data_IF_919601875179
#
_entry.id   IF_919601875179
#
_cell.length_a   1.000
_cell.length_b   1.000
_cell.length_c   1.000
_cell.angle_alpha   90.00
_cell.angle_beta   90.00
_cell.angle_gamma   90.00
#
_symmetry.space_group_name_H-M   'P 1'
#
loop_
_entity.id
_entity.type
_entity.pdbx_description
1 polymer ?
#
# COMPACT_ATOMS: atom_id res chain seq x y z
N UNK A 1 30.87 -55.97 -51.79
CA UNK A 1 30.44 -56.67 -52.35
C UNK A 1 29.20 -57.47 -51.59
N UNK A 2 28.25 -57.99 -53.05
CA UNK A 2 26.96 -58.79 -52.75
C UNK A 2 25.49 -57.68 -52.05
N UNK A 3 24.94 -57.55 -53.14
CA UNK A 3 22.95 -56.96 -52.84
C UNK A 3 23.06 -58.12 -52.62
N UNK A 4 21.64 -58.20 -51.87
CA UNK A 4 20.23 -59.29 -51.85
C UNK A 4 19.18 -58.64 -51.79
N UNK A 5 18.43 -58.01 -52.96
CA UNK A 5 16.97 -57.64 -52.66
C UNK A 5 16.35 -59.11 -52.50
N UNK A 6 14.92 -58.22 -51.99
CA UNK A 6 13.94 -59.45 -51.88
C UNK A 6 13.05 -58.44 -52.25
N UNK A 7 12.09 -58.26 -52.72
CA UNK A 7 10.74 -58.34 -53.34
C UNK A 7 9.63 -58.33 -52.05
N UNK A 8 8.56 -57.61 -52.73
CA UNK A 8 6.90 -57.14 -52.86
C UNK A 8 6.02 -57.98 -52.21
N UNK A 9 5.02 -58.33 -51.04
CA UNK A 9 3.58 -58.89 -50.80
C UNK A 9 2.71 -57.88 -50.45
N UNK A 10 2.35 -57.40 -51.58
CA UNK A 10 0.47 -56.65 -51.29
C UNK A 10 -0.25 -57.64 -50.56
N UNK A 11 -0.99 -57.41 -49.64
CA UNK A 11 -1.86 -58.03 -48.91
C UNK A 11 -3.47 -56.69 -48.59
N UNK A 12 -4.33 -56.90 -49.31
CA UNK A 12 -5.18 -56.00 -49.67
C UNK A 12 -5.91 -56.27 -48.44
N UNK A 13 -6.62 -55.91 -47.17
CA UNK A 13 -7.77 -55.92 -46.66
C UNK A 13 -8.33 -54.68 -46.35
N UNK A 14 -9.93 -55.00 -46.89
CA UNK A 14 -10.52 -54.51 -46.22
C UNK A 14 -11.43 -54.64 -45.22
N UNK A 15 -11.33 -53.19 -44.52
CA UNK A 15 -11.94 -52.98 -43.53
C UNK A 15 -13.22 -52.28 -43.51
N UNK A 16 -14.47 -52.55 -42.71
CA UNK A 16 -15.84 -52.63 -43.15
C UNK A 16 -15.52 -51.34 -41.98
N UNK A 17 -16.50 -50.13 -42.48
CA UNK A 17 -16.55 -48.93 -41.75
C UNK A 17 -17.89 -49.01 -41.18
N UNK A 18 -17.38 -49.43 -39.92
CA UNK A 18 -18.78 -49.30 -38.66
C UNK A 18 -18.88 -47.92 -38.34
N UNK A 19 -19.98 -46.90 -38.47
CA UNK A 19 -20.56 -45.69 -38.17
C UNK A 19 -20.68 -45.85 -36.98
N UNK A 20 -20.05 -44.83 -35.97
CA UNK A 20 -20.31 -44.97 -34.39
C UNK A 20 -20.87 -43.59 -34.66
N UNK A 21 -22.60 -43.53 -34.30
CA UNK A 21 -22.84 -42.19 -34.45
C UNK A 21 -22.93 -41.94 -32.40
N UNK A 22 -22.21 -41.10 -32.15
CA UNK A 22 -22.10 -40.62 -30.98
C UNK A 22 -22.84 -39.49 -30.63
N UNK A 23 -23.89 -39.61 -29.64
CA UNK A 23 -24.91 -38.66 -29.39
C UNK A 23 -24.42 -38.03 -28.62
N UNK A 24 -23.85 -36.24 -28.95
CA UNK A 24 -23.55 -35.11 -28.18
C UNK A 24 -24.73 -34.52 -27.16
N UNK A 25 -25.06 -35.34 -26.08
CA UNK A 25 -25.75 -34.37 -24.80
C UNK A 25 -25.05 -33.25 -25.03
N UNK A 26 -25.58 -31.88 -24.42
CA UNK A 26 -25.42 -30.52 -24.34
C UNK A 26 -25.35 -30.40 -22.97
N UNK A 27 -23.66 -30.66 -22.59
CA UNK A 27 -23.83 -29.86 -21.46
C UNK A 27 -23.95 -28.36 -21.30
N UNK A 28 -24.90 -28.25 -20.51
CA UNK A 28 -25.29 -26.68 -20.00
C UNK A 28 -24.43 -26.83 -18.75
N UNK A 29 -23.30 -25.87 -19.08
CA UNK A 29 -22.56 -24.90 -18.51
C UNK A 29 -23.09 -24.03 -17.04
N UNK A 30 -23.86 -24.30 -16.15
CA UNK A 30 -24.48 -24.18 -14.85
C UNK A 30 -22.76 -22.74 -14.82
N UNK A 31 -23.19 -21.86 -15.28
CA UNK A 31 -22.47 -20.72 -14.32
C UNK A 31 -22.66 -20.57 -13.22
N UNK A 32 -21.48 -20.90 -12.18
CA UNK A 32 -20.87 -21.06 -10.86
C UNK A 32 -21.26 -19.80 -11.02
N UNK A 33 -22.08 -18.56 -10.06
CA UNK A 33 -22.62 -17.40 -9.61
C UNK A 33 -21.34 -17.60 -8.73
N UNK A 34 -20.45 -15.89 -9.22
CA UNK A 34 -19.21 -16.12 -8.15
C UNK A 34 -20.14 -14.96 -7.07
N UNK A 35 -19.47 -15.81 -5.36
CA UNK A 35 -19.78 -15.10 -4.23
C UNK A 35 -19.91 -13.45 -4.68
N UNK A 36 -21.06 -12.39 -3.94
CA UNK A 36 -20.90 -11.15 -4.38
C UNK A 36 -19.96 -10.90 -3.12
N UNK A 37 -18.71 -11.08 -3.14
CA UNK A 37 -18.00 -10.27 -2.76
C UNK A 37 -17.57 -8.93 -2.79
N UNK A 38 -17.93 -8.11 -2.10
CA UNK A 38 -17.54 -6.52 -2.42
C UNK A 38 -16.11 -5.85 -3.06
N UNK A 39 -16.66 -5.97 -4.31
CA UNK A 39 -15.66 -5.39 -5.41
C UNK A 39 -15.30 -4.07 -4.69
N UNK A 40 -13.71 -4.19 -5.09
CA UNK A 40 -12.52 -3.57 -4.34
C UNK A 40 -12.45 -2.57 -5.89
N UNK A 41 -12.41 -1.40 -5.93
CA UNK A 41 -12.23 -0.44 -6.72
C UNK A 41 -11.42 0.35 -6.42
N UNK A 42 -11.09 1.27 -7.09
CA UNK A 42 -9.93 2.69 -6.90
C UNK A 42 -10.84 3.97 -7.01
N UNK A 43 -10.69 5.17 -6.52
CA UNK A 43 -11.53 6.30 -6.68
C UNK A 43 -9.85 7.21 -6.31
N UNK A 44 -10.13 8.40 -7.07
CA UNK A 44 -8.88 9.48 -7.26
C UNK A 44 -9.64 10.82 -6.80
N UNK A 45 -8.68 11.66 -6.50
CA UNK A 45 -9.12 12.99 -6.19
C UNK A 45 -8.05 14.23 -6.79
N UNK A 46 -8.18 15.07 -7.41
CA UNK A 46 -7.20 16.38 -7.75
C UNK A 46 -7.77 17.53 -6.73
N UNK A 47 -6.43 18.13 -5.79
CA UNK A 47 -6.22 19.10 -5.02
C UNK A 47 -6.48 20.42 -5.94
N UNK A 48 -7.75 21.13 -5.99
CA UNK A 48 -7.87 22.53 -6.26
C UNK A 48 -7.52 23.71 -5.56
N UNK A 49 -7.10 23.94 -4.30
CA UNK A 49 -6.19 24.55 -3.78
C UNK A 49 -4.68 24.74 -3.71
N UNK A 50 -4.39 26.28 -3.87
CA UNK A 50 -3.61 27.21 -3.85
C UNK A 50 -2.68 26.74 -2.46
N UNK A 51 -1.42 26.37 -2.56
CA UNK A 51 -0.53 26.46 -1.82
C UNK A 51 -0.29 27.23 -0.55
N UNK A 52 -0.56 28.89 -1.14
CA UNK A 52 -0.80 29.85 -0.27
C UNK A 52 -2.10 29.89 0.90
N UNK A 53 -2.91 29.40 -0.02
CA UNK A 53 -4.48 28.94 1.16
C UNK A 53 -4.27 27.93 1.93
N UNK A 54 -2.92 26.70 1.69
CA UNK A 54 -2.60 25.33 2.36
C UNK A 54 -1.85 26.44 3.59
N UNK A 55 -0.89 27.04 3.33
CA UNK A 55 0.09 27.46 4.15
C UNK A 55 -0.63 28.55 5.12
N UNK A 56 -1.86 29.06 4.69
CA UNK A 56 -2.86 29.81 5.69
C UNK A 56 -3.54 29.31 6.75
N UNK A 57 -3.98 28.11 6.51
CA UNK A 57 -4.77 27.50 6.87
C UNK A 57 -4.17 26.73 8.08
N UNK A 58 -2.78 25.95 7.95
CA UNK A 58 -2.32 24.91 8.61
C UNK A 58 -1.86 26.17 9.87
N UNK A 59 -2.41 26.95 10.91
CA UNK A 59 -1.99 27.59 11.91
C UNK A 59 -0.88 27.59 12.91
N UNK A 60 -0.10 27.40 13.61
CA UNK A 60 0.44 26.85 14.61
C UNK A 60 -0.60 26.20 15.76
N UNK A 61 -2.17 27.06 16.16
CA UNK A 61 -2.76 26.51 16.56
C UNK A 61 -3.61 25.51 16.07
N UNK A 62 -3.75 25.18 14.95
CA UNK A 62 -4.24 24.00 14.18
C UNK A 62 -3.85 22.91 14.43
N UNK A 63 -2.48 23.38 14.04
CA UNK A 63 -1.16 22.27 13.98
C UNK A 63 -1.58 21.72 15.59
N UNK A 64 -1.06 22.11 16.56
CA UNK A 64 -1.11 21.45 18.20
C UNK A 64 -2.81 20.64 18.06
N UNK A 65 -3.92 21.42 17.79
CA UNK A 65 -5.29 21.30 18.10
C UNK A 65 -5.56 19.98 17.26
N UNK A 66 -5.06 19.90 16.20
CA UNK A 66 -5.41 18.76 15.67
C UNK A 66 -5.31 17.19 16.06
N UNK A 67 -6.53 16.50 15.89
CA UNK A 67 -6.60 14.82 16.85
C UNK A 67 -6.04 13.85 15.58
N UNK A 68 -5.61 12.76 16.55
CA UNK A 68 -5.58 11.56 15.75
C UNK A 68 -6.88 11.22 14.89
N UNK A 69 -6.58 10.54 13.99
CA UNK A 69 -8.07 9.76 13.25
C UNK A 69 -8.22 8.83 14.31
N UNK A 70 -9.52 8.46 13.87
CA UNK A 70 -9.27 6.92 14.85
C UNK A 70 -9.57 5.99 13.69
N UNK A 71 -8.75 5.00 13.97
CA UNK A 71 -8.67 3.78 13.29
C UNK A 71 -10.15 3.30 13.03
N UNK A 72 -10.38 2.52 12.06
CA UNK A 72 -11.70 1.79 12.22
C UNK A 72 -11.70 0.57 12.99
N UNK A 73 -12.98 0.41 13.04
CA UNK A 73 -12.67 -0.71 14.05
C UNK A 73 -13.20 -1.88 13.35
N UNK A 74 -11.79 -2.64 13.81
CA UNK A 74 -11.76 -4.04 13.22
C UNK A 74 -12.45 -5.20 14.50
N UNK A 75 -14.00 -4.89 14.25
CA UNK A 75 -14.40 -6.25 14.77
C UNK A 75 -14.07 -7.34 15.84
N UNK A 76 -14.69 -6.99 16.57
CA UNK A 76 -14.07 -8.27 18.05
C UNK A 76 -14.90 -9.80 17.62
N UNK A 77 -15.10 -9.99 16.61
CA UNK A 77 -14.95 -11.20 15.84
C UNK A 77 -13.99 -12.20 15.76
N UNK A 78 -14.21 -12.78 17.42
CA UNK A 78 -13.37 -14.11 17.50
C UNK A 78 -13.67 -15.14 16.64
N UNK A 79 -13.65 -15.11 14.86
CA UNK A 79 -13.46 -16.00 13.86
C UNK A 79 -12.17 -16.62 13.85
N UNK A 80 -12.42 -17.92 13.56
CA UNK A 80 -10.97 -18.87 13.26
C UNK A 80 -10.08 -18.28 12.68
N UNK A 81 -8.70 -18.43 12.69
CA UNK A 81 -7.88 -17.86 11.92
C UNK A 81 -7.73 -18.93 11.02
N UNK A 82 -8.52 -18.91 9.65
CA UNK A 82 -8.36 -19.87 8.47
C UNK A 82 -6.86 -19.50 8.20
N UNK A 83 -5.44 -19.70 8.05
CA UNK A 83 -4.12 -19.35 7.67
C UNK A 83 -4.27 -19.15 5.55
N UNK A 84 -4.69 -17.99 5.28
CA UNK A 84 -5.13 -18.12 4.09
C UNK A 84 -3.67 -16.98 3.80
N UNK A 85 -2.52 -17.30 3.57
CA UNK A 85 -1.51 -17.01 2.58
C UNK A 85 -2.57 -15.79 1.81
N UNK A 86 -1.20 -14.38 2.31
CA UNK A 86 -1.56 -13.47 2.19
C UNK A 86 -1.28 -12.90 1.19
N UNK A 87 -1.74 -13.49 0.21
CA UNK A 87 -1.37 -12.59 -1.01
C UNK A 87 -2.78 -12.58 -1.87
N UNK A 88 -2.91 -11.56 -1.99
CA UNK A 88 -4.20 -11.12 -2.93
C UNK A 88 -4.00 -11.56 -4.46
N UNK A 89 -3.82 -12.91 -4.56
CA UNK A 89 -3.78 -13.66 -6.03
C UNK A 89 -3.30 -13.08 -6.89
N UNK A 90 -2.59 -12.18 -7.02
CA UNK A 90 -1.53 -11.31 -8.26
C UNK A 90 -0.02 -12.24 -8.46
N UNK A 91 0.29 -11.72 -9.40
CA UNK A 91 2.02 -12.22 -9.45
C UNK A 91 2.28 -10.64 -9.02
N UNK A 92 3.53 -11.07 -7.73
CA UNK A 92 4.34 -10.34 -7.21
C UNK A 92 5.04 -9.38 -8.17
N UNK A 93 5.03 -7.87 -7.60
CA UNK A 93 5.62 -6.90 -7.81
C UNK A 93 6.59 -6.20 -7.15
N UNK A 94 7.23 -5.85 -7.41
CA UNK A 94 8.93 -5.34 -6.42
C UNK A 94 9.11 -4.43 -7.72
N UNK A 95 8.63 -2.60 -6.80
CA UNK A 95 9.71 -1.54 -7.42
C UNK A 95 10.99 -1.23 -6.26
N UNK A 96 12.21 -1.01 -6.77
CA UNK A 96 13.05 -0.29 -5.78
C UNK A 96 13.10 0.71 -5.01
N UNK A 97 13.66 0.85 -3.14
CA UNK A 97 14.11 2.34 -3.08
C UNK A 97 14.96 2.85 -3.88
N UNK A 98 14.52 4.26 -3.69
CA UNK A 98 15.61 5.07 -3.99
C UNK A 98 16.37 5.65 -2.60
N UNK A 99 17.80 6.45 -2.83
CA UNK A 99 18.64 7.44 -2.49
C UNK A 99 18.31 8.37 -2.30
N UNK A 100 17.95 9.38 -1.50
CA UNK A 100 18.32 11.40 -1.70
C UNK A 100 19.46 11.02 -2.36
N UNK A 101 18.99 12.42 -3.79
CA UNK A 101 19.98 13.03 -4.38
C UNK A 101 20.84 13.78 -3.76
N UNK A 102 21.97 13.95 -3.55
CA UNK A 102 23.09 14.65 -3.30
C UNK A 102 22.82 15.97 -3.72
N UNK A 103 22.47 17.29 -2.76
CA UNK A 103 22.72 18.53 -2.91
C UNK A 103 23.90 18.85 -2.75
N UNK A 104 25.08 19.45 -3.64
CA UNK A 104 26.05 19.93 -3.18
C UNK A 104 26.70 20.00 -1.82
N UNK A 105 27.50 19.22 -1.51
CA UNK A 105 28.11 19.44 -0.39
C UNK A 105 27.72 18.67 1.37
N UNK A 106 26.30 18.11 1.16
CA UNK A 106 25.83 17.51 2.36
C UNK A 106 25.42 15.69 1.93
N UNK A 107 26.26 15.17 2.51
CA UNK A 107 25.79 13.30 2.56
C UNK A 107 25.08 13.27 3.38
N UNK A 108 23.50 12.86 2.21
CA UNK A 108 21.98 12.84 3.12
C UNK A 108 22.29 11.19 3.01
N UNK A 109 22.15 10.96 4.00
CA UNK A 109 21.92 9.44 4.55
C UNK A 109 20.77 8.75 4.42
N UNK A 110 20.88 7.81 3.14
CA UNK A 110 19.54 7.31 3.07
C UNK A 110 18.99 6.52 4.58
N UNK A 111 17.78 6.96 5.01
CA UNK A 111 17.28 6.27 5.68
C UNK A 111 15.71 6.28 5.83
N UNK A 112 14.89 5.01 6.13
CA UNK A 112 13.85 5.12 6.05
C UNK A 112 13.12 5.65 7.09
N UNK A 113 13.97 6.10 8.42
CA UNK A 113 13.30 7.45 8.94
C UNK A 113 13.38 9.14 8.35
N UNK A 114 14.09 8.67 7.68
CA UNK A 114 13.92 10.45 6.25
C UNK A 114 12.58 10.08 5.75
N UNK A 115 12.20 9.03 6.02
CA UNK A 115 11.11 8.63 4.65
C UNK A 115 9.49 9.20 5.36
N UNK A 116 9.82 8.66 6.62
CA UNK A 116 8.41 8.47 7.11
C UNK A 116 8.09 9.77 7.93
N UNK A 117 6.64 10.18 8.00
CA UNK A 117 6.41 11.46 8.28
C UNK A 117 5.13 11.34 8.90
N UNK A 118 4.71 12.62 9.46
CA UNK A 118 3.68 13.43 10.05
C UNK A 118 2.61 13.77 8.57
N UNK A 119 1.30 13.14 8.66
CA UNK A 119 0.34 14.06 7.78
C UNK A 119 -0.76 14.57 8.18
N UNK A 120 -1.08 15.65 7.96
CA UNK A 120 -2.21 16.60 8.65
C UNK A 120 -2.99 16.32 7.33
N UNK A 121 -4.75 16.87 7.81
CA UNK A 121 -5.80 17.39 6.91
C UNK A 121 -7.19 17.35 7.55
N UNK A 122 -7.96 18.22 6.81
CA UNK A 122 -9.12 18.13 7.50
C UNK A 122 -10.18 17.19 6.89
N UNK A 123 -11.16 17.12 7.68
CA UNK A 123 -12.58 16.44 7.50
C UNK A 123 -13.50 17.42 7.43
N UNK A 124 -14.11 17.78 6.35
CA UNK A 124 -15.51 18.67 6.44
C UNK A 124 -16.17 18.76 7.34
N UNK A 125 -16.83 19.93 8.08
CA UNK A 125 -17.40 19.50 9.55
C UNK A 125 -17.62 18.53 10.26
N UNK A 126 -16.13 18.00 10.66
CA UNK A 126 -15.65 16.76 11.71
C UNK A 126 -14.25 17.56 12.26
N UNK A 127 -13.53 18.32 11.44
CA UNK A 127 -12.01 19.02 11.99
C UNK A 127 -11.17 18.33 11.44
N UNK A 128 -10.05 18.77 12.09
CA UNK A 128 -8.30 18.85 11.56
C UNK A 128 -8.09 17.39 12.49
N UNK A 129 -7.25 16.77 11.85
CA UNK A 129 -6.92 15.37 11.80
C UNK A 129 -5.32 14.63 11.79
N UNK A 130 -4.75 14.13 12.66
CA UNK A 130 -3.05 13.59 12.38
C UNK A 130 -3.24 11.98 11.66
N UNK A 131 -2.41 11.52 11.25
CA UNK A 131 -1.91 10.92 10.28
C UNK A 131 -0.48 10.14 10.78
N UNK A 132 -0.03 9.52 9.75
CA UNK A 132 1.34 8.63 9.31
C UNK A 132 1.38 8.67 7.98
N UNK A 133 2.66 8.78 7.21
CA UNK A 133 2.64 8.42 6.02
C UNK A 133 4.26 8.08 5.63
N UNK A 134 4.45 8.07 4.19
CA UNK A 134 5.88 7.19 4.12
C UNK A 134 6.14 7.48 2.67
N UNK A 135 7.44 8.00 2.36
CA UNK A 135 7.68 8.67 0.99
C UNK A 135 8.17 7.04 0.19
N UNK A 136 7.39 6.73 -1.05
CA UNK A 136 7.59 5.76 -1.41
C UNK A 136 7.90 6.03 -3.27
N UNK A 137 8.95 4.94 -3.68
CA UNK A 137 9.26 5.05 -5.22
C UNK A 137 8.15 5.40 -6.07
N UNK A 138 8.31 6.49 -6.83
CA UNK A 138 7.12 6.78 -7.94
C UNK A 138 8.17 7.78 -9.39
N UNK A 139 7.27 7.31 -10.43
CA UNK A 139 7.89 8.14 -11.95
C UNK A 139 7.87 9.31 -11.30
N UNK A 140 6.89 10.43 -10.50
CA UNK A 140 6.63 11.61 -10.29
C UNK A 140 7.44 12.39 -8.82
N UNK A 141 8.27 10.90 -8.50
CA UNK A 141 8.98 11.49 -6.94
C UNK A 141 8.63 12.12 -5.87
N UNK A 142 7.07 11.64 -5.99
CA UNK A 142 6.30 12.66 -5.08
C UNK A 142 4.96 11.87 -4.43
N UNK A 143 5.39 10.78 -4.27
CA UNK A 143 4.23 9.95 -3.63
C UNK A 143 4.20 9.78 -2.03
N UNK A 144 3.49 9.80 -1.26
CA UNK A 144 3.30 8.89 -0.33
C UNK A 144 2.33 8.01 0.10
N UNK A 145 2.52 6.88 0.38
CA UNK A 145 1.29 6.03 1.00
C UNK A 145 1.28 6.30 2.08
N UNK A 146 -0.10 6.16 2.70
CA UNK A 146 -0.85 5.91 3.86
C UNK A 146 -1.94 5.31 3.88
N UNK A 147 -2.90 5.23 4.92
CA UNK A 147 -4.05 4.63 4.83
C UNK A 147 -5.27 5.17 4.68
N UNK A 148 -6.19 4.55 3.77
CA UNK A 148 -7.81 5.35 3.43
C UNK A 148 -8.54 6.29 4.02
N UNK A 149 -8.01 5.09 5.50
CA UNK A 149 -9.34 6.01 6.60
C UNK A 149 -8.55 7.83 7.33
N UNK A 150 -7.29 7.64 7.27
CA UNK A 150 -6.65 9.01 6.56
C UNK A 150 -7.04 9.95 6.05
N UNK A 151 -8.79 9.98 5.56
CA UNK A 151 -9.82 11.15 5.30
C UNK A 151 -9.95 10.84 3.79
N UNK A 152 -8.85 9.80 3.09
CA UNK A 152 -9.65 9.27 2.05
C UNK A 152 -11.11 8.39 2.06
N UNK A 153 -11.95 9.18 0.98
CA UNK A 153 -12.97 8.72 1.10
C UNK A 153 -14.19 9.57 2.02
N UNK A 154 -13.93 10.45 2.71
CA UNK A 154 -14.38 11.17 3.52
C UNK A 154 -14.64 12.35 3.72
N UNK A 155 -13.81 13.13 1.82
CA UNK A 155 -13.85 13.85 1.39
C UNK A 155 -12.66 15.07 2.31
N UNK A 156 -11.50 14.33 2.35
CA UNK A 156 -10.22 14.56 3.25
C UNK A 156 -9.78 16.20 2.54
N UNK A 157 -9.84 17.08 3.15
CA UNK A 157 -8.65 18.55 2.27
C UNK A 157 -7.94 18.79 3.08
N UNK A 158 -6.86 19.57 1.98
CA UNK A 158 -6.47 21.00 3.29
C UNK A 158 -4.96 19.62 3.87
N UNK A 159 -4.37 18.81 3.25
CA UNK A 159 -3.26 17.56 3.38
C UNK A 159 -2.10 18.45 2.81
N UNK A 160 -0.98 17.95 3.93
CA UNK A 160 -0.14 18.36 4.56
C UNK A 160 0.72 16.92 5.21
N UNK A 161 2.06 17.09 4.70
CA UNK A 161 2.90 16.26 4.95
C UNK A 161 4.24 16.67 5.44
N UNK A 162 4.93 16.24 6.21
CA UNK A 162 6.27 16.78 6.91
C UNK A 162 6.88 15.13 7.11
N UNK A 163 8.15 14.97 6.06
CA UNK A 163 8.90 13.69 6.07
C UNK A 163 9.86 13.91 7.14
N UNK A 164 10.21 12.60 8.11
CA UNK A 164 11.07 13.09 9.32
C UNK A 164 10.58 14.04 10.78
N UNK A 165 9.15 14.08 10.61
CA UNK A 165 8.73 15.42 11.31
C UNK A 165 9.42 14.31 12.67
N UNK A 166 9.71 15.61 14.07
CA UNK A 166 9.87 14.77 15.17
C UNK A 166 9.43 16.13 15.81
N UNK A 167 8.52 16.00 16.80
CA UNK A 167 7.92 17.07 17.88
C UNK A 167 7.71 18.94 17.68
N UNK A 168 7.24 18.83 16.15
CA UNK A 168 6.72 20.68 15.90
C UNK A 168 8.05 20.51 14.83
N UNK A 169 9.08 19.56 14.94
CA UNK A 169 10.30 20.10 13.81
C UNK A 169 10.21 19.09 12.58
N UNK A 170 9.58 19.90 11.87
CA UNK A 170 9.77 19.65 9.97
C UNK A 170 11.29 19.68 9.05
N UNK A 171 12.29 19.15 9.36
CA UNK A 171 13.30 19.66 9.06
C UNK A 171 13.52 19.93 7.60
N UNK A 172 12.79 18.68 7.02
CA UNK A 172 12.76 18.63 5.37
C UNK A 172 11.89 19.87 5.11
N UNK A 173 11.01 20.53 5.70
CA UNK A 173 9.50 21.33 5.63
C UNK A 173 8.66 20.72 5.39
N UNK A 174 7.71 21.54 4.58
CA UNK A 174 6.03 21.02 4.31
C UNK A 174 5.88 21.17 3.13
N UNK A 175 4.55 19.77 2.98
CA UNK A 175 4.47 19.42 1.53
C UNK A 175 3.43 19.32 1.34
N UNK A 176 2.32 20.31 0.46
CA UNK A 176 1.54 20.48 0.07
C UNK A 176 0.98 19.01 -0.65
N UNK A 177 -0.10 19.10 -1.42
CA UNK A 177 -0.69 18.13 -1.98
C UNK A 177 -1.20 18.72 -3.54
N UNK A 178 -1.30 17.62 -4.36
CA UNK A 178 -1.47 18.23 -5.70
C UNK A 178 -3.39 17.29 -5.93
N UNK A 179 -3.15 15.39 -5.63
CA UNK A 179 -3.84 14.54 -6.06
C UNK A 179 -3.85 13.56 -5.34
N UNK A 180 -4.68 12.51 -4.72
CA UNK A 180 -4.64 11.25 -4.28
C UNK A 180 -5.17 10.30 -4.92
N UNK A 181 -5.13 8.85 -4.46
CA UNK A 181 -5.69 8.31 -5.14
C UNK A 181 -5.97 6.79 -3.97
N UNK A 182 -7.20 6.06 -3.78
CA UNK A 182 -7.41 5.25 -2.42
C UNK A 182 -8.22 3.74 -2.94
N UNK A 183 -8.06 2.80 -2.35
CA UNK A 183 -8.57 1.58 -2.82
C UNK A 183 -10.29 1.79 -2.17
N UNK A 184 -11.10 1.35 -2.70
CA UNK A 184 -12.58 1.32 -2.27
C UNK A 184 -12.98 -0.10 -2.37
N UNK A 185 -14.34 -0.02 -1.55
CA UNK A 185 -14.20 -1.14 -1.00
C UNK A 185 -13.93 -2.04 -0.19
N UNK A 186 -14.24 -3.54 0.42
CA UNK A 186 -13.14 -4.26 1.58
C UNK A 186 -13.51 -3.47 2.83
N UNK A 187 -12.50 -4.31 3.86
CA UNK A 187 -12.39 -3.63 5.17
C UNK A 187 -10.88 -3.36 5.02
N UNK A 188 -10.59 -3.29 6.32
CA UNK A 188 -9.10 -2.81 6.69
C UNK A 188 -7.94 -3.38 6.10
N UNK A 189 -8.08 -4.55 5.16
CA UNK A 189 -6.89 -5.28 4.47
C UNK A 189 -7.02 -4.30 3.15
N UNK A 190 -7.96 -3.39 2.69
CA UNK A 190 -7.96 -2.71 1.71
C UNK A 190 -7.51 -0.98 1.86
N UNK A 191 -7.33 -0.87 3.45
CA UNK A 191 -6.63 0.70 3.93
C UNK A 191 -6.05 1.11 3.16
N UNK A 192 -5.90 1.00 1.80
CA UNK A 192 -4.91 1.99 1.16
C UNK A 192 -5.20 2.95 0.07
N UNK A 193 -4.38 4.10 0.48
CA UNK A 193 -4.08 4.98 -0.30
C UNK A 193 -2.87 5.55 -0.82
N UNK A 194 -2.91 6.54 -1.67
CA UNK A 194 -1.80 7.06 -2.49
C UNK A 194 -2.30 8.76 -1.98
N UNK A 195 -1.01 9.81 -1.61
CA UNK A 195 -0.98 10.86 -2.16
C UNK A 195 0.04 11.71 -2.79
N UNK A 196 -0.06 11.99 -3.39
CA UNK A 196 1.08 12.51 -4.58
C UNK A 196 1.27 14.17 -3.83
N UNK A 197 2.26 14.31 -3.53
CA UNK A 197 2.87 15.95 -3.03
C UNK A 197 2.75 17.15 -3.89
N UNK A 198 2.70 18.22 -3.58
CA UNK A 198 3.22 19.09 -4.66
C UNK A 198 4.67 19.33 -4.63
N UNK A 199 5.26 20.04 -5.70
CA UNK A 199 6.36 20.39 -5.72
C UNK A 199 7.36 21.54 -5.39
N UNK A 200 7.51 22.24 -3.80
CA UNK A 200 7.40 23.34 -3.11
C UNK A 200 8.97 23.78 -4.31
N UNK A 201 9.18 25.34 -5.18
CA UNK A 201 10.41 25.66 -5.65
C UNK A 201 10.60 24.52 -6.21
N UNK A 202 10.11 23.34 -7.22
CA UNK A 202 10.51 22.62 -8.32
C UNK A 202 10.96 21.27 -7.57
N UNK A 203 11.01 21.02 -6.14
CA UNK A 203 11.44 19.87 -5.56
C UNK A 203 10.92 18.97 -5.31
N UNK A 204 11.36 17.88 -5.55
CA UNK A 204 10.59 16.38 -5.50
C UNK A 204 10.80 15.92 -4.18
N UNK A 205 9.85 15.35 -3.23
CA UNK A 205 9.80 14.80 -1.90
C UNK A 205 11.11 13.59 -1.92
N UNK A 206 10.75 12.83 -2.97
CA UNK A 206 11.89 11.45 -3.04
C UNK A 206 13.42 11.54 -3.10
N UNK A 207 13.28 12.92 -4.09
CA UNK A 207 15.02 13.55 -4.31
C UNK A 207 15.58 14.20 -3.07
N UNK A 208 14.69 14.65 -1.94
CA UNK A 208 15.10 15.09 -0.67
C UNK A 208 15.34 13.93 0.68
N UNK A 209 14.42 13.07 0.58
CA UNK A 209 14.50 12.06 1.85
C UNK A 209 14.77 10.59 0.96
N UNK A 210 14.88 10.47 0.03
CA UNK A 210 14.63 9.05 -0.62
C UNK A 210 13.07 8.41 -0.34
N UNK A 211 13.29 7.43 -1.09
CA UNK A 211 11.80 6.48 -0.81
C UNK A 211 12.23 4.98 -0.34
N UNK A 212 11.50 4.48 0.01
CA UNK A 212 11.23 2.72 0.47
C UNK A 212 10.55 2.32 -0.56
N UNK A 213 11.05 1.26 -1.03
CA UNK A 213 10.35 0.47 -2.23
C UNK A 213 8.97 0.04 -2.34
N UNK A 214 8.94 -0.45 -3.24
CA UNK A 214 7.43 -1.25 -2.97
C UNK A 214 6.91 -2.89 -3.38
N UNK A 215 6.73 -3.21 -2.43
CA UNK A 215 5.98 -5.04 -2.61
C UNK A 215 4.34 -4.75 -2.82
N UNK A 216 3.80 -5.23 -4.02
CA UNK A 216 2.81 -5.66 -4.37
C UNK A 216 2.37 -7.51 -4.32
N UNK A 217 1.50 -7.56 -3.90
CA UNK A 217 1.33 -9.46 -3.94
C UNK A 217 2.52 -9.89 -3.35
N UNK A 218 2.91 -9.25 -1.84
CA UNK A 218 4.66 -9.99 -1.26
C UNK A 218 3.95 -10.86 -0.37
N UNK A 219 5.12 -11.60 -0.12
CA UNK A 219 4.73 -13.20 0.96
C UNK A 219 5.64 -13.02 1.54
N UNK A 220 5.99 -11.82 2.64
CA UNK A 220 7.24 -11.74 3.72
C UNK A 220 6.69 -11.78 4.98
N UNK A 221 7.07 -12.19 5.85
CA UNK A 221 6.82 -12.60 7.52
C UNK A 221 7.16 -11.69 8.46
N UNK A 222 8.68 -11.28 8.10
CA UNK A 222 9.22 -10.40 9.16
C UNK A 222 9.52 -9.13 8.62
N UNK A 223 8.83 -7.81 9.72
CA UNK A 223 8.55 -7.01 8.80
C UNK A 223 9.29 -5.58 10.48
N UNK A 224 8.90 -4.59 9.93
CA UNK A 224 9.12 -3.40 11.14
C UNK A 224 7.74 -2.70 10.38
N UNK A 225 6.92 -1.99 11.56
CA UNK A 225 5.56 -1.15 11.35
C UNK A 225 6.61 0.16 11.66
N UNK A 226 6.64 1.31 11.23
CA UNK A 226 6.74 2.38 11.48
C UNK A 226 5.55 3.40 11.60
N UNK A 227 5.40 4.53 12.92
CA UNK A 227 3.83 5.68 12.46
C UNK A 227 5.02 6.63 13.43
N UNK A 228 3.85 7.11 13.42
CA UNK A 228 4.03 8.18 14.33
C UNK A 228 2.93 8.47 14.91
N UNK A 229 2.78 8.20 16.80
CA UNK A 229 1.52 8.04 17.39
C UNK A 229 1.71 9.83 18.18
N UNK A 230 0.28 10.40 18.25
CA UNK A 230 -0.06 11.29 18.59
C UNK A 230 0.43 12.03 19.95
N UNK A 231 0.66 10.67 20.75
CA UNK A 231 1.43 10.54 22.08
C UNK A 231 2.46 10.52 22.20
N UNK A 232 2.91 10.87 21.60
CA UNK A 232 4.71 10.79 21.63
C UNK A 232 5.43 11.61 20.37
N UNK A 233 4.22 11.84 19.30
CA UNK A 233 4.86 13.13 18.26
C UNK A 233 6.01 13.06 17.69
N UNK A 234 6.41 11.68 17.67
CA UNK A 234 7.48 11.78 16.90
C UNK A 234 7.72 9.88 16.45
N UNK A 235 8.48 9.75 15.68
CA UNK A 235 8.60 8.09 14.72
C UNK A 235 8.56 6.58 15.65
N UNK A 236 7.81 5.56 15.93
CA UNK A 236 8.40 4.37 16.60
C UNK A 236 8.11 3.71 16.18
N UNK A 237 8.54 2.62 16.11
CA UNK A 237 8.79 1.17 15.59
C UNK A 237 8.58 0.06 16.15
N UNK A 238 8.26 -1.09 15.99
CA UNK A 238 8.12 -2.15 16.54
C UNK A 238 8.72 -3.43 15.53
N UNK A 239 8.88 -4.32 15.44
CA UNK A 239 9.23 -5.22 14.83
C UNK A 239 8.80 -6.92 15.05
N UNK A 240 8.85 -7.51 14.02
CA UNK A 240 8.60 -9.31 14.35
C UNK A 240 7.69 -9.88 13.47
N UNK A 241 8.13 -11.54 13.78
CA UNK A 241 7.03 -12.26 12.32
C UNK A 241 5.73 -11.33 12.73
N UNK A 242 5.59 -11.26 11.40
CA UNK A 242 4.01 -10.86 10.61
C UNK A 242 3.27 -12.09 10.36
N UNK A 243 1.74 -12.21 10.55
CA UNK A 243 1.00 -13.82 10.16
C UNK A 243 -0.21 -12.63 9.45
N UNK A 244 -1.35 -14.02 8.90
CA UNK A 244 -2.87 -13.60 8.26
C UNK A 244 -3.51 -13.01 9.21
N UNK A 245 -4.10 -12.41 9.41
CA UNK A 245 -5.20 -11.78 10.17
C UNK A 245 -6.62 -11.74 9.01
N UNK A 246 -7.76 -11.47 9.61
CA UNK A 246 -9.22 -11.38 8.88
C UNK A 246 -9.04 -10.79 7.41
N UNK A 247 -10.05 -10.99 6.29
CA UNK A 247 -9.73 -10.77 4.70
C UNK A 247 -8.42 -10.59 4.40
N UNK A 248 -7.41 -10.91 4.58
CA UNK A 248 -6.48 -10.15 4.27
C UNK A 248 -5.10 -9.61 4.71
N UNK A 249 -6.07 -9.01 5.95
CA UNK A 249 -4.46 -7.79 6.67
C UNK A 249 -3.41 -8.77 7.20
N UNK A 250 -2.25 -8.07 7.58
CA UNK A 250 -1.61 -8.41 8.10
C UNK A 250 -0.94 -7.92 9.43
N UNK A 251 -1.00 -8.58 10.54
CA UNK A 251 -0.89 -8.74 12.22
C UNK A 251 0.39 -9.19 12.55
N UNK A 252 0.72 -8.41 13.66
CA UNK A 252 2.41 -8.43 14.62
C UNK A 252 1.23 -7.95 15.86
N UNK A 253 2.08 -8.93 16.71
CA UNK A 253 1.91 -8.81 18.10
C UNK A 253 3.11 -7.99 18.97
N UNK A 254 2.77 -8.08 19.96
CA UNK A 254 4.13 -6.80 20.84
C UNK A 254 4.17 -5.56 20.46
N UNK A 255 3.57 -5.07 19.77
CA UNK A 255 3.69 -3.68 18.84
C UNK A 255 2.96 -2.75 19.69
N UNK A 256 3.02 -2.44 20.97
CA UNK A 256 2.26 -1.61 22.01
C UNK A 256 2.59 -0.07 22.32
N UNK A 257 3.94 0.26 21.18
CA UNK A 257 4.07 1.71 20.95
C UNK A 257 3.17 2.39 19.97
N UNK A 258 2.34 1.89 18.93
CA UNK A 258 1.45 2.14 18.00
C UNK A 258 0.06 2.61 18.67
N UNK A 259 -0.07 3.53 18.67
CA UNK A 259 -1.08 4.07 19.09
C UNK A 259 -1.90 4.86 17.85
N UNK A 260 -3.04 5.95 18.65
CA UNK A 260 -3.81 6.68 17.40
C UNK A 260 -3.06 7.84 17.01
N UNK A 261 -3.07 8.34 15.41
CA UNK A 261 -1.88 9.17 14.74
C UNK A 261 -1.13 8.41 13.66
N UNK A 262 -0.50 6.85 14.19
CA UNK A 262 0.45 6.19 13.75
C UNK A 262 -0.49 5.19 12.33
N UNK A 263 -1.51 5.98 12.09
CA UNK A 263 -2.66 5.47 11.16
C UNK A 263 -1.56 5.46 9.65
N UNK A 264 -1.67 5.00 8.72
CA UNK A 264 -0.78 5.09 7.50
C UNK A 264 0.29 5.08 7.86
N UNK A 265 1.43 4.83 9.09
CA UNK A 265 2.48 4.24 8.83
C UNK A 265 2.76 3.00 8.37
N UNK A 266 4.24 2.94 7.81
CA UNK A 266 5.01 2.10 7.22
C UNK A 266 4.49 0.45 7.37
N UNK A 267 4.46 -0.45 6.86
CA UNK A 267 4.89 -1.82 7.33
C UNK A 267 5.97 -2.48 6.05
N UNK A 268 7.17 -2.57 6.93
CA UNK A 268 8.76 -2.62 5.81
C UNK A 268 9.14 -3.45 6.36
N UNK A 269 9.25 -4.38 5.24
CA UNK A 269 9.99 -5.56 5.17
C UNK A 269 11.65 -5.50 3.96
N UNK A 270 12.65 -6.28 4.49
CA UNK A 270 13.82 -6.54 4.28
C UNK A 270 14.81 -4.53 4.75
N UNK A 271 14.36 -4.51 5.53
CA UNK A 271 14.72 -3.64 6.23
C UNK A 271 16.70 -3.56 6.27
N UNK A 272 17.32 -2.50 6.18
CA UNK A 272 18.55 -2.35 6.00
C UNK A 272 19.21 -1.05 6.41
N UNK A 273 20.24 -0.91 7.15
CA UNK A 273 20.33 0.15 7.64
C UNK A 273 20.68 1.36 6.97
N UNK A 274 21.29 0.85 5.62
CA UNK A 274 21.50 1.81 4.25
C UNK A 274 20.16 2.65 4.02
N UNK A 275 19.28 2.27 4.22
CA UNK A 275 18.20 3.32 3.64
C UNK A 275 17.64 1.84 2.97
N UNK A 276 17.80 1.04 2.40
CA UNK A 276 16.96 -0.09 1.73
C UNK A 276 15.64 -0.95 2.16
N UNK A 277 14.47 -0.62 2.30
CA UNK A 277 13.69 -1.16 2.58
C UNK A 277 12.30 -1.47 1.45
N UNK A 278 11.35 -1.98 1.47
CA UNK A 278 9.93 -2.82 1.09
C UNK A 278 8.96 -2.52 1.64
N UNK A 279 8.26 -1.32 1.32
CA UNK A 279 6.88 -1.28 2.15
C UNK A 279 5.47 -1.73 1.31
N UNK A 280 5.04 -2.93 2.17
CA UNK A 280 4.31 -3.91 1.67
C UNK A 280 2.53 -3.90 1.78
N UNK A 281 2.77 -2.93 2.91
CA UNK A 281 1.36 -2.28 3.87
C UNK A 281 1.58 -0.73 4.08
N UNK A 282 0.43 -0.24 4.95
CA UNK A 282 0.10 0.58 5.66
C UNK A 282 -0.60 0.20 7.08
N UNK A 283 -0.36 0.44 8.25
CA UNK A 283 -0.68 0.50 9.55
C UNK A 283 -2.19 1.19 9.45
N UNK A 284 -3.36 0.19 9.52
CA UNK A 284 -4.13 0.55 9.72
C UNK A 284 -4.93 1.14 11.20
N UNK A 285 -4.32 0.49 12.59
CA UNK A 285 -5.06 0.25 13.93
C UNK A 285 -4.78 -1.11 14.53
N UNK A 286 -5.61 -1.76 15.23
CA UNK A 286 -5.35 -3.07 16.32
C UNK A 286 -6.28 -3.82 15.40
N UNK A 287 -5.84 -5.30 15.80
CA UNK A 287 -7.36 -5.87 16.04
C UNK A 287 -6.75 -7.05 17.08
N UNK A 288 -7.25 -6.68 18.59
CA UNK A 288 -7.40 -6.84 19.47
C UNK A 288 -6.22 -6.47 20.27
N UNK A 289 -5.18 -7.18 20.58
CA UNK A 289 -3.64 -7.00 20.74
C UNK A 289 -3.15 -6.28 19.93
N UNK A 290 -2.95 -7.07 18.59
CA UNK A 290 -1.99 -7.10 17.75
C UNK A 290 -1.99 -5.80 16.74
N UNK A 291 -0.99 -5.34 16.55
CA UNK A 291 -1.22 -4.47 15.11
C UNK A 291 -1.99 -4.81 13.82
N UNK A 292 -2.46 -4.41 13.56
CA UNK A 292 -3.02 -4.68 11.91
C UNK A 292 -2.68 -3.55 11.04
N UNK A 293 -2.79 -4.34 9.91
CA UNK A 293 -1.95 -3.60 8.49
C UNK A 293 -2.71 -3.97 7.81
N UNK A 294 -3.05 -3.19 6.46
CA UNK A 294 -3.41 -3.79 5.15
C UNK A 294 -1.99 -4.24 4.31
N UNK A 295 -2.70 -5.35 3.55
CA UNK A 295 -1.30 -5.48 2.73
C UNK A 295 -1.45 -4.90 0.89
N UNK A 296 -0.44 -4.60 0.28
CA UNK A 296 -0.43 -3.81 -1.02
C UNK A 296 -0.83 -5.33 -2.11
N UNK A 297 -1.79 -5.77 -2.41
CA UNK A 297 -2.82 -6.22 -3.33
C UNK A 297 -2.44 -5.74 -5.11
N UNK A 298 -2.70 -6.09 -5.84
CA UNK A 298 -3.45 -5.81 -7.65
C UNK A 298 -4.76 -4.23 -7.06
N UNK A 299 -5.56 -3.88 -5.94
CA UNK A 299 -6.09 -2.89 -5.81
C UNK A 299 -5.14 -1.84 -5.48
N UNK A 300 -4.35 -1.81 -4.69
CA UNK A 300 -2.96 -1.19 -4.25
C UNK A 300 -2.40 -0.84 -5.46
N UNK A 301 -1.99 -1.61 -6.16
CA UNK A 301 -0.69 -1.61 -7.18
C UNK A 301 -1.72 0.00 -8.27
N UNK A 302 -2.75 -0.70 -8.87
CA UNK A 302 -3.48 0.20 -9.73
C UNK A 302 -3.90 1.48 -8.65
N UNK A 303 -3.91 1.69 -7.69
CA UNK A 303 -3.96 2.92 -6.99
C UNK A 303 -2.30 3.84 -7.20
N UNK A 304 -1.05 3.31 -6.70
CA UNK A 304 -0.02 3.77 -7.19
C UNK A 304 0.07 3.99 -7.95
N UNK A 305 -0.01 2.99 -9.01
CA UNK A 305 0.32 3.25 -10.95
C UNK A 305 -0.47 4.16 -11.19
N UNK A 306 -1.71 4.71 -10.62
CA UNK A 306 -2.32 5.77 -11.00
C UNK A 306 -1.68 7.17 -10.53
N UNK A 307 -1.36 6.77 -9.27
CA UNK A 307 -0.69 8.37 -8.21
C UNK A 307 0.86 8.46 -9.18
N UNK A 308 1.76 7.67 -9.14
CA UNK A 308 3.13 8.11 -9.86
C UNK A 308 3.20 8.49 -11.31
N UNK A 309 2.13 8.27 -12.11
CA UNK A 309 1.96 9.28 -13.13
C UNK A 309 0.91 10.08 -13.24
N UNK A 310 0.58 11.04 -11.60
CA UNK A 310 -0.08 12.16 -11.87
C UNK A 310 0.42 13.44 -11.81
#
# INVERSE_FOLDING_TARGET
>A
MRLRRFTRSTLTACVAAASLCAALTPVTAVAQERPTGSRTGTAQVVNTESRARLDAYWTPARIRAARPMPAPDAGSETRPLTVAAAGQGGEPVHVPATRPQASSGVETRASVWGTVGRLYFTIPGKGDYICSGNVVTSNNRSVVATARHCGFGEGGTNYRFAPNYNKGNAPYGWWGWRSAGWVTGGGQENDNAFLVLDTPDGRHVQDVVGSTGLGFNWSSNYAHIIGLPADKDYAVWCEGQGYAGPGGQRLMDNCNGLSGGASGGAWIENYQSDGNAIQTGAYSGSYGAAAATSAYGNAAYDVWNGAQNA
#
